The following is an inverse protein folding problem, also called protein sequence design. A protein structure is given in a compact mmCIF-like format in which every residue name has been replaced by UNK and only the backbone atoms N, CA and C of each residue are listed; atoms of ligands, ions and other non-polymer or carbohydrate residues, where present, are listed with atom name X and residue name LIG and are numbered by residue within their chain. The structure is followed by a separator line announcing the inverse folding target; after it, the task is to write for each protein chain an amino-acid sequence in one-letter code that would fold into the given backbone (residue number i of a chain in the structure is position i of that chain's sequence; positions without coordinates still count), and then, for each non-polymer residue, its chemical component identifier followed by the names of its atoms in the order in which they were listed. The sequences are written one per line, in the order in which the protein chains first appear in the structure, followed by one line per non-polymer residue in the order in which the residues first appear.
data_IF_512810232217
#
_entry.id   IF_512810232217
#
_cell.length_a   1.000
_cell.length_b   1.000
_cell.length_c   1.000
_cell.angle_alpha   90.00
_cell.angle_beta   90.00
_cell.angle_gamma   90.00
#
_symmetry.space_group_name_H-M   'P 1'
#
loop_
_entity.id
_entity.type
_entity.pdbx_description
1 polymer ?
#
# COMPACT_ATOMS: atom_id res chain seq x y z
N UNK A 1 18.79 -1.28 -8.68
CA UNK A 1 17.93 -2.39 -8.06
C UNK A 1 16.78 -3.17 -8.88
N UNK A 2 16.29 -3.97 -9.16
CA UNK A 2 15.48 -4.88 -9.46
C UNK A 2 13.76 -3.85 -8.93
N UNK A 3 13.12 -3.62 -9.57
CA UNK A 3 12.07 -3.23 -9.36
C UNK A 3 11.08 -4.33 -8.57
N UNK A 4 10.24 -3.95 -7.31
CA UNK A 4 9.49 -4.76 -6.62
C UNK A 4 8.24 -3.87 -6.37
N UNK A 5 7.33 -4.60 -6.23
CA UNK A 5 6.04 -3.71 -5.30
C UNK A 5 6.08 -4.53 -3.91
N UNK A 6 6.02 -3.56 -2.96
CA UNK A 6 6.34 -3.63 -1.88
C UNK A 6 4.91 -2.90 -1.16
N UNK A 7 4.39 -3.58 0.24
CA UNK A 7 3.42 -2.77 1.25
C UNK A 7 4.08 -2.38 2.50
N UNK A 8 3.43 -1.10 3.00
CA UNK A 8 3.69 -0.60 4.28
C UNK A 8 2.42 -0.60 5.26
N UNK A 9 2.28 -0.98 6.12
CA UNK A 9 1.42 -0.95 7.13
C UNK A 9 1.97 0.16 8.47
N UNK A 10 0.97 0.90 8.17
CA UNK A 10 1.22 2.11 9.03
C UNK A 10 -0.02 2.75 9.58
N UNK A 11 0.42 3.13 10.99
CA UNK A 11 -0.47 3.52 11.86
C UNK A 11 -1.23 5.29 12.49
N UNK A 12 -1.90 5.24 12.89
CA UNK A 12 -2.66 6.52 13.45
C UNK A 12 -1.94 7.83 13.20
N UNK A 13 -0.40 7.67 13.78
CA UNK A 13 0.73 8.72 13.16
C UNK A 13 1.17 8.98 11.92
N UNK A 14 1.10 8.08 11.47
CA UNK A 14 1.46 8.16 9.84
C UNK A 14 3.29 6.95 9.62
N UNK A 15 3.65 6.51 11.08
CA UNK A 15 4.56 5.55 10.98
C UNK A 15 4.66 4.15 10.42
N UNK A 16 5.47 3.78 9.81
CA UNK A 16 5.44 2.74 9.30
C UNK A 16 5.95 1.83 10.11
N UNK A 17 5.10 0.99 10.53
CA UNK A 17 5.66 -0.31 11.67
C UNK A 17 5.74 -1.56 10.74
N UNK A 18 5.32 -1.85 9.60
CA UNK A 18 5.45 -3.19 8.85
C UNK A 18 5.67 -2.89 7.81
N UNK A 19 6.89 -3.80 6.92
CA UNK A 19 6.69 -3.57 5.67
C UNK A 19 7.19 -5.04 4.90
N UNK A 20 6.33 -5.61 3.76
CA UNK A 20 6.58 -6.59 3.06
C UNK A 20 7.06 -6.38 1.58
N UNK A 21 7.83 -7.27 1.18
CA UNK A 21 8.42 -7.34 -0.14
C UNK A 21 7.33 -8.65 -1.10
N UNK A 22 7.07 -7.19 -2.19
CA UNK A 22 7.16 -8.22 -3.55
C UNK A 22 8.01 -9.03 -4.06
N UNK A 23 8.14 -10.09 -4.92
CA UNK A 23 8.89 -11.22 -5.83
C UNK A 23 8.90 -11.05 -7.06
N UNK A 24 8.26 -9.92 -7.36
CA UNK A 24 8.45 -8.63 -8.76
C UNK A 24 7.62 -7.64 -8.94
N UNK A 25 7.81 -6.68 -10.25
CA UNK A 25 7.40 -5.20 -9.82
C UNK A 25 5.76 -5.17 -10.24
N UNK A 26 4.83 -6.32 -10.55
CA UNK A 26 3.32 -6.37 -10.54
C UNK A 26 2.51 -6.84 -9.59
N UNK A 27 3.59 -7.54 -8.91
CA UNK A 27 2.51 -8.64 -7.78
C UNK A 27 3.34 -8.94 -6.63
N UNK A 28 2.12 -8.52 -5.41
CA UNK A 28 2.63 -9.50 -4.22
C UNK A 28 1.85 -10.57 -3.87
N UNK A 29 3.25 -11.46 -3.43
CA UNK A 29 2.66 -12.78 -3.48
C UNK A 29 1.80 -12.77 -1.73
N UNK A 30 0.60 -13.80 -2.01
CA UNK A 30 -0.31 -13.72 -1.22
C UNK A 30 0.47 -14.82 -0.01
N UNK A 31 0.61 -13.93 1.15
CA UNK A 31 1.17 -14.43 2.27
C UNK A 31 0.61 -14.99 3.36
N UNK A 32 0.42 -15.76 4.07
CA UNK A 32 -0.10 -16.10 5.76
C UNK A 32 0.90 -15.49 6.42
N UNK A 33 2.03 -14.94 6.42
CA UNK A 33 2.66 -14.21 7.79
C UNK A 33 1.98 -12.56 7.32
N UNK A 34 1.32 -12.35 6.41
CA UNK A 34 1.18 -10.74 6.16
C UNK A 34 0.04 -10.20 6.91
N UNK A 35 -1.22 -11.77 6.43
CA UNK A 35 -2.57 -11.72 7.32
C UNK A 35 -1.98 -11.73 8.36
N UNK A 36 -1.24 -12.93 9.33
CA UNK A 36 -1.07 -13.02 10.44
C UNK A 36 -0.77 -11.36 11.28
N UNK A 37 0.35 -10.69 10.83
CA UNK A 37 0.82 -9.51 11.16
C UNK A 37 -0.67 -8.16 11.04
N UNK A 38 -1.06 -8.29 9.32
CA UNK A 38 -2.21 -7.40 9.76
C UNK A 38 -3.45 -7.93 11.05
N UNK A 39 -4.02 -8.80 11.35
CA UNK A 39 -4.44 -9.29 12.07
C UNK A 39 -4.48 -9.07 13.69
N UNK A 40 -3.14 -9.52 14.15
CA UNK A 40 -2.61 -9.23 15.01
C UNK A 40 -2.28 -7.66 15.29
N UNK A 41 -2.24 -6.62 14.27
CA UNK A 41 -1.91 -5.26 14.83
C UNK A 41 -3.41 -4.79 14.02
N UNK A 42 -4.97 -4.96 14.13
CA UNK A 42 -5.92 -4.54 13.50
C UNK A 42 -5.94 -3.21 14.65
N UNK A 43 -5.83 -3.56 15.57
CA UNK A 43 -6.29 -1.81 16.67
C UNK A 43 -5.60 -1.46 16.29
N UNK A 44 -3.98 -0.80 15.94
CA UNK A 44 -3.18 0.11 15.43
C UNK A 44 -3.21 0.50 14.11
N UNK A 45 -3.79 -0.13 12.99
CA UNK A 45 -3.59 -0.65 11.46
C UNK A 45 -5.05 0.73 11.07
N UNK A 46 -3.76 1.98 10.62
CA UNK A 46 -4.59 2.88 10.20
C UNK A 46 -4.77 2.65 8.53
N UNK A 47 -3.69 2.87 7.81
CA UNK A 47 -3.38 2.86 6.62
C UNK A 47 -2.62 1.15 5.89
N UNK A 48 -2.99 0.89 4.85
CA UNK A 48 -2.12 -0.15 4.05
C UNK A 48 -1.70 0.28 2.60
N UNK A 49 -0.06 0.82 2.39
CA UNK A 49 0.33 1.30 0.95
C UNK A 49 0.75 0.69 0.25
N UNK A 50 0.41 0.02 -0.70
CA UNK A 50 1.38 -0.17 -1.65
C UNK A 50 1.77 0.50 -2.80
N UNK A 51 3.13 -0.54 -3.81
CA UNK A 51 3.88 0.38 -4.68
C UNK A 51 3.21 -0.10 -6.08
N UNK A 52 3.17 0.36 -6.73
CA UNK A 52 3.19 0.43 -8.36
C UNK A 52 4.24 0.54 -9.03
N UNK A 53 5.83 -0.43 -9.15
CA UNK A 53 6.78 0.15 -9.98
C UNK A 53 6.69 0.93 -10.93
N UNK A 54 5.92 0.25 -12.07
CA UNK A 54 5.77 -0.05 -13.50
C UNK A 54 4.55 0.97 -13.66
N UNK A 55 3.79 0.90 -12.83
CA UNK A 55 2.72 2.06 -12.84
C UNK A 55 1.48 0.54 -13.04
N UNK A 56 0.29 0.99 -13.20
CA UNK A 56 -0.54 2.38 -13.55
C UNK A 56 -0.33 2.81 -12.27
N UNK A 57 -1.05 4.15 -12.14
CA UNK A 57 -1.16 4.77 -11.04
C UNK A 57 -2.73 4.64 -10.81
N UNK A 58 -3.33 3.48 -10.72
CA UNK A 58 -4.50 3.25 -10.09
C UNK A 58 -4.70 2.30 -9.42
N UNK A 59 -5.99 1.67 -8.61
CA UNK A 59 -6.17 0.13 -8.09
C UNK A 59 -6.54 -0.81 -9.13
N UNK A 60 -6.04 -1.98 -9.02
CA UNK A 60 -6.06 -3.24 -9.70
C UNK A 60 -7.31 -3.41 -9.36
N UNK A 61 -8.06 -4.62 -10.01
CA UNK A 61 -9.20 -5.25 -9.59
C UNK A 61 -8.69 -6.30 -8.26
N UNK A 62 -7.68 -7.01 -8.43
CA UNK A 62 -7.15 -7.74 -6.93
C UNK A 62 -6.90 -6.53 -5.97
N UNK A 63 -6.53 -5.56 -6.07
CA UNK A 63 -6.06 -4.26 -4.68
C UNK A 63 -7.94 -4.47 -4.87
N UNK A 64 -8.79 -3.91 -5.64
CA UNK A 64 -10.12 -3.76 -5.11
C UNK A 64 -10.99 -5.08 -4.74
N UNK A 65 -10.48 -6.48 -4.69
CA UNK A 65 -11.13 -7.69 -4.22
C UNK A 65 -10.33 -7.47 -2.72
N UNK A 66 -8.73 -7.83 -2.68
CA UNK A 66 -8.51 -8.07 -1.32
C UNK A 66 -8.79 -6.77 -0.54
N UNK A 67 -8.85 -5.38 -0.62
CA UNK A 67 -9.30 -4.13 -0.26
C UNK A 67 -11.01 -4.74 0.77
N UNK A 68 -11.81 -5.17 -0.24
CA UNK A 68 -13.19 -5.73 0.39
C UNK A 68 -13.03 -7.00 1.18
N UNK A 69 -11.91 -7.85 1.33
CA UNK A 69 -11.51 -8.90 1.67
C UNK A 69 -11.08 -8.24 2.95
N UNK A 70 -10.43 -7.29 3.46
CA UNK A 70 -9.41 -7.02 4.05
C UNK A 70 -10.61 -5.83 5.35
N UNK A 71 -11.60 -5.17 4.47
CA UNK A 71 -12.37 -4.65 5.27
C UNK A 71 -13.47 -5.53 6.09
N UNK A 72 -14.07 -6.43 5.58
CA UNK A 72 -15.21 -7.40 5.55
C UNK A 72 -14.00 -8.08 6.87
N UNK A 73 -13.02 -8.75 7.25
CA UNK A 73 -12.52 -9.36 7.92
C UNK A 73 -11.89 -8.27 9.22
N UNK A 74 -11.94 -7.14 9.11
CA UNK A 74 -11.54 -6.21 9.98
C UNK A 74 -12.96 -5.84 10.87
N UNK A 75 -13.98 -5.62 9.79
CA UNK A 75 -14.85 -5.12 10.29
C UNK A 75 -15.24 -4.00 10.15
N UNK A 76 -13.95 -3.19 9.92
CA UNK A 76 -14.11 -1.34 9.87
C UNK A 76 -13.52 -0.60 8.44
N UNK A 77 -13.74 0.22 7.76
CA UNK A 77 -12.93 0.93 7.34
C UNK A 77 -11.31 0.85 7.26
N UNK A 78 -10.33 0.87 6.32
CA UNK A 78 -9.22 0.86 6.22
C UNK A 78 -8.61 2.22 5.25
N UNK A 79 -7.52 2.74 5.60
CA UNK A 79 -7.26 3.52 4.42
C UNK A 79 -6.51 2.97 3.24
N UNK A 80 -6.55 3.10 1.93
CA UNK A 80 -5.48 2.06 0.81
C UNK A 80 -5.19 3.56 0.36
N UNK A 81 -3.95 3.06 0.26
CA UNK A 81 -3.12 3.84 -0.72
C UNK A 81 -2.32 3.19 -2.19
N UNK A 82 -2.00 3.52 -3.02
CA UNK A 82 -1.77 3.14 -4.13
C UNK A 82 -0.65 4.18 -4.51
N UNK A 83 1.10 4.05 -4.41
CA UNK A 83 2.21 4.85 -4.90
C UNK A 83 2.88 4.16 -6.04
N UNK A 84 3.05 5.35 -7.33
CA UNK A 84 3.43 5.17 -8.52
C UNK A 84 4.40 6.13 -8.86
N UNK A 85 5.14 5.81 -9.95
CA UNK A 85 6.44 6.67 -10.28
C UNK A 85 5.80 8.20 -10.19
N UNK A 86 4.51 8.10 -10.98
CA UNK A 86 3.78 9.38 -11.39
C UNK A 86 2.92 10.15 -10.13
N UNK A 87 2.81 9.55 -9.20
CA UNK A 87 2.38 10.02 -7.67
C UNK A 87 1.55 9.28 -7.04
N UNK A 88 0.63 9.45 -6.05
CA UNK A 88 -0.13 8.61 -5.07
C UNK A 88 -1.37 8.58 -4.91
N UNK A 89 -2.44 7.34 -5.10
CA UNK A 89 -3.90 7.45 -5.18
C UNK A 89 -4.32 7.24 -3.38
N UNK A 90 -4.72 7.86 -2.96
CA UNK A 90 -5.63 7.40 -1.59
C UNK A 90 -6.67 6.75 -1.41
N UNK A 91 -7.77 5.65 -1.17
CA UNK A 91 -9.15 5.52 -0.91
C UNK A 91 -9.11 5.47 0.56
N UNK A 92 -10.31 6.54 0.63
CA UNK A 92 -11.01 6.54 2.64
C UNK A 92 -12.40 7.01 2.11
N UNK A 93 -13.39 6.26 3.13
CA UNK A 93 -14.46 5.96 3.21
C UNK A 93 -15.04 5.78 1.73
N UNK A 94 -14.34 4.97 0.97
CA UNK A 94 -15.17 4.43 -0.49
C UNK A 94 -14.75 5.42 -1.47
N UNK A 95 -13.83 6.52 -1.44
CA UNK A 95 -13.80 8.06 -1.94
C UNK A 95 -11.82 7.67 -2.21
N UNK A 96 -11.87 7.39 -3.76
CA UNK A 96 -10.23 7.42 -4.11
C UNK A 96 -9.76 9.09 -4.41
N UNK A 97 -8.91 9.58 -4.25
CA UNK A 97 -8.49 10.77 -4.51
C UNK A 97 -7.06 10.86 -4.99
N UNK A 98 -6.56 11.66 -5.55
CA UNK A 98 -5.08 11.87 -5.57
C UNK A 98 -4.34 13.04 -4.70
N UNK A 99 -3.43 12.32 -4.47
CA UNK A 99 -2.53 13.16 -3.13
C UNK A 99 -1.62 13.88 -3.57
N UNK A 100 -1.90 15.44 -3.29
CA UNK A 100 -1.16 16.35 -3.81
C UNK A 100 0.09 16.51 -2.84
N UNK A 101 0.08 16.57 -1.40
CA UNK A 101 1.11 16.52 -0.85
C UNK A 101 0.81 15.51 -0.47
N UNK A 102 2.66 14.56 -0.73
CA UNK A 102 2.53 13.06 -0.04
C UNK A 102 3.14 13.02 1.35
N UNK A 103 2.70 12.28 1.78
CA UNK A 103 3.64 11.93 3.51
C UNK A 103 5.16 11.13 3.05
N UNK A 104 5.82 11.58 3.92
CA UNK A 104 7.42 11.15 3.93
C UNK A 104 7.76 10.08 3.26
N UNK A 105 6.42 8.82 3.83
CA UNK A 105 6.71 7.63 3.40
C UNK A 105 6.55 6.83 2.44
N UNK A 106 6.05 7.68 1.84
CA UNK A 106 5.31 7.54 -0.01
C UNK A 106 6.94 7.35 -0.99
N UNK A 107 7.94 8.50 -0.50
CA UNK A 107 9.39 8.63 -0.74
C UNK A 107 10.02 6.99 -0.59
N UNK A 108 10.12 6.77 0.72
CA UNK A 108 10.16 5.76 0.83
C UNK A 108 10.22 4.54 0.36
N UNK A 109 8.88 4.59 0.21
CA UNK A 109 8.58 2.71 -0.34
C UNK A 109 8.40 3.00 -1.73
N UNK A 110 9.05 4.56 -2.88
CA UNK A 110 9.08 4.60 -4.10
C UNK A 110 10.92 3.91 -4.08
N UNK A 111 11.49 4.64 -3.15
CA UNK A 111 13.32 4.30 -2.73
C UNK A 111 13.17 2.57 -2.78
N UNK A 112 12.59 2.08 -2.07
CA UNK A 112 12.52 0.56 -1.11
C UNK A 112 11.99 -0.53 -2.54
N UNK A 113 10.69 0.19 -3.45
CA UNK A 113 9.97 -0.39 -4.39
C UNK A 113 11.45 -0.40 -5.65
N UNK A 114 12.31 0.10 -5.82
CA UNK A 114 12.97 0.74 -6.79
C UNK A 114 12.38 1.46 -7.82
N UNK A 115 11.72 1.95 -7.59
CA UNK A 115 11.32 2.96 -8.41
C UNK A 115 12.11 4.20 -8.99
N UNK A 116 12.26 4.35 -10.34
CA UNK A 116 12.96 5.34 -10.71
C UNK A 116 11.75 6.91 -10.53
N UNK A 117 12.40 7.55 -10.00
CA UNK A 117 11.34 9.03 -9.27
C UNK A 117 11.23 9.70 -11.30
N UNK A 118 10.18 9.73 -12.19
CA UNK A 118 10.13 10.65 -12.67
C UNK A 118 10.14 11.90 -12.19
N UNK A 119 11.62 13.02 -12.21
CA UNK A 119 11.32 14.48 -11.82
C UNK A 119 10.41 14.85 -12.69
#
# INVERSE_FOLDING_TARGET
MTAKEVVFLIDESGAVYHRDDGDGPTRIPDARSRWEIIWESRDRLREIAHSHPVGPLAFSHEDETTMSALESALGRTVVFSVVAPGGMLRRENGQTTRVEIEPAWAAELRAVSGMSSIL
#
